data_IF_027143323511
#
_entry.id   IF_027143323511
#
_cell.length_a   1.000
_cell.length_b   1.000
_cell.length_c   1.000
_cell.angle_alpha   90.00
_cell.angle_beta   90.00
_cell.angle_gamma   90.00
#
_symmetry.space_group_name_H-M   'P 1'
#
loop_
_entity.id
_entity.type
_entity.pdbx_description
1 polymer ?
#
# COMPACT_ATOMS: atom_id res chain seq x y z
N UNK A 1 19.59 10.82 21.20
CA UNK A 1 19.40 9.10 20.95
C UNK A 1 18.35 9.58 19.22
N UNK A 2 19.04 8.61 18.31
CA UNK A 2 18.46 8.65 16.81
C UNK A 2 17.68 7.37 16.83
N UNK A 3 16.38 8.00 16.35
CA UNK A 3 15.46 6.36 16.21
C UNK A 3 15.59 5.71 15.85
N UNK A 4 16.04 4.69 16.26
CA UNK A 4 16.55 3.48 15.97
C UNK A 4 15.85 3.22 14.60
N UNK A 5 16.01 2.92 13.65
CA UNK A 5 14.75 2.35 12.22
C UNK A 5 14.06 1.25 12.45
N UNK A 6 14.31 0.45 13.81
CA UNK A 6 13.66 -1.14 13.70
C UNK A 6 12.19 -0.62 14.16
N UNK A 7 12.23 0.62 14.74
CA UNK A 7 10.53 1.29 15.53
C UNK A 7 10.17 2.41 14.57
N UNK A 8 10.60 2.47 13.45
CA UNK A 8 9.89 3.50 12.15
C UNK A 8 9.47 2.89 11.33
N UNK A 9 8.17 3.77 11.39
CA UNK A 9 7.14 3.02 9.75
C UNK A 9 7.33 4.45 8.98
N UNK A 10 7.24 4.80 7.59
CA UNK A 10 6.98 5.64 6.64
C UNK A 10 5.60 5.84 6.12
N UNK A 11 4.39 6.68 6.51
CA UNK A 11 3.20 6.45 4.98
C UNK A 11 3.40 7.18 4.32
N UNK A 12 3.69 7.38 2.51
CA UNK A 12 4.13 8.47 1.90
C UNK A 12 4.02 7.37 0.46
N UNK A 13 2.96 8.06 -0.33
CA UNK A 13 2.99 7.85 -1.84
C UNK A 13 4.26 7.34 -2.84
N UNK A 14 5.39 8.05 -2.74
CA UNK A 14 6.25 8.46 -3.40
C UNK A 14 7.43 7.24 -2.86
N UNK A 15 7.44 5.95 -3.54
CA UNK A 15 8.59 5.13 -3.52
C UNK A 15 10.07 5.54 -3.38
N UNK A 16 9.93 6.17 -4.63
CA UNK A 16 11.40 6.97 -4.67
C UNK A 16 12.63 7.76 -4.06
N UNK A 17 11.46 8.12 -3.40
CA UNK A 17 11.78 9.25 -1.88
C UNK A 17 12.59 8.50 -0.85
N UNK A 18 12.06 7.11 -1.00
CA UNK A 18 12.90 6.44 0.01
C UNK A 18 14.08 5.54 0.01
N UNK A 19 14.41 5.28 -1.12
CA UNK A 19 15.46 3.96 -1.71
C UNK A 19 16.54 3.53 -0.81
N UNK A 20 16.69 4.48 0.38
CA UNK A 20 17.30 4.12 1.77
C UNK A 20 16.73 3.43 2.62
N UNK A 21 15.31 3.72 2.80
CA UNK A 21 14.45 2.69 4.16
C UNK A 21 13.31 2.29 3.37
N UNK A 22 13.53 1.67 1.83
CA UNK A 22 12.43 0.98 1.48
C UNK A 22 11.34 0.05 2.40
N UNK A 23 12.05 -0.59 2.98
CA UNK A 23 11.75 -1.74 4.28
C UNK A 23 10.66 -0.33 5.22
N UNK A 24 11.00 0.60 5.18
CA UNK A 24 10.00 1.43 6.57
C UNK A 24 9.07 2.10 6.04
N UNK A 25 8.92 1.64 4.44
CA UNK A 25 7.89 2.49 3.67
C UNK A 25 6.51 1.54 3.79
N UNK A 26 5.48 2.16 4.40
CA UNK A 26 4.32 1.89 4.26
C UNK A 26 3.73 2.56 2.56
N UNK A 27 3.91 2.13 1.39
CA UNK A 27 3.37 2.77 0.42
C UNK A 27 1.84 3.10 0.28
N UNK A 28 1.16 4.40 0.18
CA UNK A 28 -0.43 4.74 0.09
C UNK A 28 -0.61 5.11 -1.17
N UNK A 29 -2.50 5.08 -1.04
CA UNK A 29 -2.38 6.12 -2.65
C UNK A 29 -2.41 7.49 -2.66
N UNK A 30 -1.89 8.13 -3.19
CA UNK A 30 -1.89 9.59 -3.83
C UNK A 30 -3.30 10.45 -3.09
N UNK A 31 -3.74 11.51 -2.51
CA UNK A 31 -4.91 11.61 -2.12
C UNK A 31 -4.87 12.55 -3.59
N UNK A 32 -5.91 12.34 -4.28
CA UNK A 32 -6.58 13.09 -5.43
C UNK A 32 -7.84 13.71 -4.76
N UNK A 33 -7.40 15.34 -4.36
CA UNK A 33 -8.95 16.16 -4.43
C UNK A 33 -9.12 16.79 -5.53
N UNK A 34 -8.19 17.38 -6.11
CA UNK A 34 -8.55 18.64 -7.03
C UNK A 34 -8.47 18.07 -8.56
N UNK A 35 -9.01 18.25 -9.30
CA UNK A 35 -9.18 18.09 -11.14
C UNK A 35 -8.08 17.84 -11.29
N UNK A 36 -7.33 19.02 -11.28
CA UNK A 36 -6.07 19.72 -11.64
C UNK A 36 -5.18 17.93 -11.49
N UNK A 37 -4.72 17.24 -10.57
CA UNK A 37 -4.42 16.08 -9.99
C UNK A 37 -4.88 14.63 -10.84
N UNK A 38 -6.24 14.66 -10.40
CA UNK A 38 -6.41 13.50 -11.29
C UNK A 38 -5.98 13.59 -13.00
N UNK A 39 -6.04 14.74 -13.44
CA UNK A 39 -6.14 15.11 -14.95
C UNK A 39 -4.60 14.48 -15.20
N UNK A 40 -3.47 15.19 -14.38
CA UNK A 40 -2.15 14.82 -14.28
C UNK A 40 -1.43 13.38 -14.59
N UNK A 41 -2.78 12.31 -14.00
CA UNK A 41 -2.53 11.03 -13.36
C UNK A 41 -3.46 10.44 -14.40
N UNK A 42 -4.07 10.87 -15.39
CA UNK A 42 -4.81 10.30 -16.25
C UNK A 42 -6.57 10.21 -16.18
N UNK A 43 -6.89 10.20 -15.06
CA UNK A 43 -8.24 9.58 -14.56
C UNK A 43 -8.78 10.99 -15.20
N UNK A 44 -10.13 10.31 -15.83
CA UNK A 44 -11.51 10.66 -16.78
C UNK A 44 -12.60 11.26 -15.67
N UNK A 45 -12.64 10.60 -14.56
CA UNK A 45 -13.55 10.30 -13.77
C UNK A 45 -13.81 11.85 -12.87
N UNK A 46 -14.96 12.49 -12.18
CA UNK A 46 -14.88 13.38 -11.23
C UNK A 46 -14.26 13.47 -10.47
N UNK A 47 -13.07 15.00 -9.80
CA UNK A 47 -12.35 14.54 -8.71
C UNK A 47 -13.59 14.96 -7.45
N UNK A 48 -12.87 14.63 -6.24
CA UNK A 48 -13.54 14.47 -4.68
C UNK A 48 -14.11 16.34 -5.22
N UNK A 49 -13.20 17.43 -5.00
CA UNK A 49 -14.16 18.61 -5.03
C UNK A 49 -14.81 18.57 -5.86
N UNK A 50 -15.08 18.22 -7.20
CA UNK A 50 -16.44 18.32 -7.83
C UNK A 50 -17.61 17.72 -7.28
N UNK A 51 -17.06 16.26 -6.70
CA UNK A 51 -18.27 15.80 -5.68
C UNK A 51 -18.75 16.24 -5.25
N UNK A 52 -17.85 17.20 -4.22
CA UNK A 52 -17.78 17.82 -2.81
C UNK A 52 -18.00 16.86 -1.98
N UNK A 53 -17.44 15.84 -2.14
CA UNK A 53 -16.89 14.85 -0.92
C UNK A 53 -15.34 14.81 -0.43
N UNK A 54 -15.07 14.03 0.03
CA UNK A 54 -14.03 13.21 0.76
C UNK A 54 -14.16 11.88 0.38
N UNK A 55 -12.73 11.24 0.71
CA UNK A 55 -12.37 9.85 0.70
C UNK A 55 -13.36 8.93 1.90
N UNK A 56 -14.15 7.96 1.80
CA UNK A 56 -14.66 6.98 2.51
C UNK A 56 -14.08 6.81 3.69
N UNK A 57 -15.10 7.42 5.12
CA UNK A 57 -14.28 7.69 6.21
C UNK A 57 -14.09 5.53 6.58
N UNK A 58 -14.79 4.84 6.45
CA UNK A 58 -14.55 3.08 6.73
C UNK A 58 -13.85 2.71 5.52
N UNK A 59 -13.21 3.41 4.36
CA UNK A 59 -13.00 2.53 3.46
C UNK A 59 -11.52 2.89 2.24
N UNK A 60 -11.71 4.16 3.02
CA UNK A 60 -10.41 5.37 2.52
C UNK A 60 -9.07 5.25 2.65
N UNK A 61 -8.34 5.42 1.72
CA UNK A 61 -6.59 5.64 1.62
C UNK A 61 -6.31 5.81 3.23
N UNK A 62 -6.58 6.60 3.73
CA UNK A 62 -6.24 7.06 5.33
C UNK A 62 -6.59 5.68 6.32
N UNK A 63 -8.19 5.55 6.22
CA UNK A 63 -8.64 4.84 7.00
C UNK A 63 -7.95 3.38 6.67
N UNK A 64 -7.68 2.71 5.61
CA UNK A 64 -6.76 1.51 5.72
C UNK A 64 -5.68 1.75 5.92
N UNK A 65 -4.70 2.52 5.65
CA UNK A 65 -3.31 3.01 6.54
C UNK A 65 -3.20 2.97 7.94
N UNK A 66 -4.24 3.51 8.60
CA UNK A 66 -4.58 3.50 10.00
C UNK A 66 -4.73 2.48 10.81
N UNK A 67 -5.90 1.69 10.02
CA UNK A 67 -5.97 0.26 10.29
C UNK A 67 -4.58 -0.71 10.25
N UNK A 68 -3.88 -0.82 9.68
CA UNK A 68 -3.03 -1.12 9.41
C UNK A 68 -1.43 -0.83 10.19
N UNK A 69 -1.88 0.33 10.65
CA UNK A 69 -0.73 0.71 11.69
C UNK A 69 -1.21 0.54 13.06
N UNK A 70 -2.10 0.78 13.42
CA UNK A 70 -2.80 -0.43 14.98
C UNK A 70 -2.77 -1.47 14.51
N UNK A 71 -2.75 -2.52 13.67
CA UNK A 71 -2.33 -4.11 13.86
C UNK A 71 -1.19 -3.87 13.36
N UNK A 72 -0.07 -3.32 13.18
CA UNK A 72 1.34 -3.25 12.91
C UNK A 72 1.66 -3.31 14.65
N UNK A 73 1.59 -1.86 14.92
CA UNK A 73 1.23 -1.41 16.58
C UNK A 73 0.97 -2.57 17.85
N UNK A 74 -0.17 -3.06 17.20
CA UNK A 74 -0.64 -4.34 18.24
C UNK A 74 0.23 -5.28 18.34
N UNK A 75 1.16 -5.40 17.54
CA UNK A 75 2.07 -7.04 17.16
C UNK A 75 3.28 -6.74 18.02
N UNK A 76 3.60 -5.13 17.22
CA UNK A 76 4.60 -4.87 17.64
C UNK A 76 5.08 -4.81 19.52
N UNK A 77 4.50 -4.25 19.89
CA UNK A 77 4.18 -3.90 21.23
C UNK A 77 3.72 -4.58 22.49
N UNK A 78 2.40 -5.74 21.58
CA UNK A 78 1.91 -6.63 22.73
C UNK A 78 2.01 -8.15 22.06
N UNK A 79 1.96 -8.56 21.14
CA UNK A 79 1.87 -9.77 20.40
C UNK A 79 3.13 -10.49 20.31
N UNK A 80 4.37 -9.83 20.26
CA UNK A 80 5.51 -10.46 20.13
C UNK A 80 6.10 -10.47 21.34
N UNK A 81 6.55 -11.84 22.09
CA UNK A 81 7.58 -11.76 23.14
C UNK A 81 8.97 -11.01 23.36
N UNK A 82 9.45 -11.21 24.21
CA UNK A 82 10.97 -10.60 24.44
C UNK A 82 10.61 -8.86 24.56
N UNK A 83 12.20 -8.73 24.53
CA UNK A 83 12.17 -6.80 24.88
C UNK A 83 12.35 -6.35 23.55
N UNK A 84 11.51 -4.78 23.56
CA UNK A 84 11.31 -3.73 22.88
C UNK A 84 12.45 -3.83 21.95
N UNK A 85 14.05 -3.60 22.47
CA UNK A 85 15.26 -3.66 22.17
C UNK A 85 15.24 -4.17 20.84
N UNK A 86 15.08 -6.09 21.18
CA UNK A 86 15.32 -6.85 19.69
C UNK A 86 14.14 -7.02 18.67
N UNK A 87 13.14 -5.98 18.79
CA UNK A 87 11.78 -5.88 17.86
C UNK A 87 12.18 -5.56 16.74
N UNK A 88 11.77 -5.32 15.40
CA UNK A 88 11.82 -4.66 14.39
C UNK A 88 10.55 -4.63 13.74
N UNK A 89 9.91 -3.45 13.66
CA UNK A 89 8.79 -2.98 13.27
C UNK A 89 8.86 -3.55 11.43
N UNK A 90 9.93 -3.30 11.05
CA UNK A 90 9.91 -3.59 9.51
C UNK A 90 9.74 -5.28 8.99
N UNK A 91 9.79 -6.53 10.05
CA UNK A 91 9.56 -7.65 10.10
C UNK A 91 7.95 -7.83 10.49
N UNK A 92 7.45 -6.84 11.24
CA UNK A 92 6.12 -7.44 11.74
C UNK A 92 5.49 -6.47 10.51
N UNK A 93 5.87 -5.15 9.54
CA UNK A 93 5.50 -5.34 8.49
C UNK A 93 5.24 -6.40 7.42
N UNK A 94 6.26 -6.68 7.13
CA UNK A 94 6.63 -7.85 6.30
C UNK A 94 5.72 -9.27 6.69
N UNK A 95 5.80 -9.39 7.85
CA UNK A 95 4.42 -10.26 8.14
C UNK A 95 2.37 -10.06 7.95
N UNK A 96 2.20 -8.72 8.03
CA UNK A 96 1.56 -8.43 7.85
C UNK A 96 1.00 -8.17 6.34
N UNK A 97 2.32 -7.88 5.65
CA UNK A 97 1.87 -7.97 4.60
C UNK A 97 1.83 -9.07 3.59
N UNK A 98 2.26 -10.24 4.01
CA UNK A 98 1.94 -11.81 3.43
C UNK A 98 0.38 -12.62 3.81
N UNK A 99 -0.29 -11.70 4.70
CA UNK A 99 -1.23 -11.72 4.82
C UNK A 99 -2.60 -11.59 3.97
N UNK A 100 -2.02 -10.67 2.86
CA UNK A 100 -2.90 -9.49 2.48
C UNK A 100 -3.62 -10.28 1.34
N UNK A 101 -2.49 -11.01 0.75
CA UNK A 101 -3.19 -12.05 -0.52
C UNK A 101 -2.82 -13.27 -0.41
N UNK A 102 -2.61 -13.87 1.14
CA UNK A 102 -2.60 -15.68 1.81
C UNK A 102 -3.93 -15.90 0.86
N UNK A 103 -3.09 -17.25 -0.14
CA UNK A 103 -4.16 -17.71 -0.83
C UNK A 103 -5.28 -16.95 -1.85
N UNK A 104 -4.88 -15.82 -2.27
CA UNK A 104 -5.24 -15.52 -3.44
C UNK A 104 -4.10 -15.70 -4.76
N UNK A 105 -5.25 -15.85 -6.01
CA UNK A 105 -4.51 -16.20 -7.03
C UNK A 105 -4.20 -14.73 -7.92
N UNK A 106 -3.45 -14.22 -8.11
CA UNK A 106 -3.40 -12.68 -9.15
C UNK A 106 -3.30 -13.31 -10.38
N UNK A 107 -4.14 -12.42 -11.06
CA UNK A 107 -4.28 -12.76 -12.59
C UNK A 107 -4.26 -11.07 -13.22
N UNK A 108 -3.13 -11.12 -14.06
CA UNK A 108 -3.27 -10.10 -14.88
C UNK A 108 -3.64 -9.77 -16.09
N UNK A 109 -4.85 -9.39 -16.67
CA UNK A 109 -5.64 -9.38 -17.95
C UNK A 109 -5.11 -8.22 -18.59
N UNK A 110 -4.19 -8.05 -19.66
CA UNK A 110 -4.48 -6.99 -20.96
C UNK A 110 -3.47 -5.82 -19.94
N UNK A 111 -3.05 -6.05 -18.87
CA UNK A 111 -1.70 -4.93 -18.28
C UNK A 111 -0.64 -5.53 -18.44
N UNK A 112 -0.25 -6.72 -18.78
CA UNK A 112 0.89 -6.88 -19.03
C UNK A 112 1.16 -7.72 -20.11
N UNK A 113 1.64 -6.47 -21.50
CA UNK A 113 1.98 -6.97 -22.45
C UNK A 113 2.49 -8.76 -22.67
N UNK A 114 1.57 -9.27 -23.84
CA UNK A 114 2.00 -10.94 -23.60
C UNK A 114 3.11 -11.29 -23.89
N UNK A 115 4.17 -10.72 -24.49
CA UNK A 115 5.72 -10.94 -25.00
C UNK A 115 6.59 -10.13 -24.36
N UNK A 116 6.26 -9.98 -22.91
CA UNK A 116 7.50 -9.54 -22.11
C UNK A 116 7.41 -10.13 -20.66
N UNK A 117 8.48 -10.46 -20.03
CA UNK A 117 8.71 -10.87 -18.92
C UNK A 117 7.77 -10.35 -17.70
N UNK A 118 7.26 -11.13 -17.11
CA UNK A 118 6.11 -9.75 -15.93
C UNK A 118 6.65 -9.58 -14.93
N UNK A 119 7.49 -10.09 -14.74
CA UNK A 119 8.86 -9.42 -13.09
C UNK A 119 9.00 -8.24 -13.35
N UNK A 120 9.20 -7.71 -14.40
CA UNK A 120 9.73 -6.24 -14.65
C UNK A 120 8.45 -5.20 -15.02
N UNK A 121 7.75 -5.53 -14.39
CA UNK A 121 6.20 -4.82 -14.45
C UNK A 121 5.95 -4.11 -13.14
N UNK A 122 5.20 -2.86 -12.91
CA UNK A 122 4.83 -2.69 -11.82
C UNK A 122 3.89 -3.10 -10.99
N UNK A 123 2.78 -3.45 -11.77
CA UNK A 123 1.67 -4.16 -10.88
C UNK A 123 2.08 -5.53 -10.73
N UNK A 124 3.33 -6.02 -11.38
CA UNK A 124 3.29 -7.56 -11.14
C UNK A 124 4.74 -7.39 -9.22
N UNK A 125 5.30 -6.60 -9.66
CA UNK A 125 6.21 -5.95 -8.36
C UNK A 125 5.49 -5.89 -7.14
N UNK A 126 4.28 -4.85 -7.28
CA UNK A 126 3.58 -4.20 -6.46
C UNK A 126 2.71 -5.79 -5.51
N UNK A 127 2.04 -6.87 -6.45
CA UNK A 127 1.59 -8.13 -5.92
C UNK A 127 2.58 -9.25 -5.31
N UNK A 128 3.93 -8.94 -5.78
CA UNK A 128 5.13 -9.85 -4.74
C UNK A 128 4.88 -9.15 -3.69
N UNK A 129 5.43 -7.91 -3.84
CA UNK A 129 5.42 -6.94 -2.33
C UNK A 129 4.21 -6.85 -1.66
N UNK A 130 3.27 -7.37 -1.93
CA UNK A 130 1.50 -7.19 -1.37
C UNK A 130 1.37 -5.71 -0.76
N UNK A 131 1.31 -4.76 -1.33
CA UNK A 131 1.23 -3.11 -1.52
C UNK A 131 -0.01 -3.69 -1.30
N UNK A 132 -0.49 -2.79 0.20
CA UNK A 132 -2.20 -2.60 -0.01
C UNK A 132 -2.46 -1.64 -1.42
N UNK A 133 -3.24 -1.92 -2.27
CA UNK A 133 -3.66 -1.05 -3.13
C UNK A 133 -4.99 -0.54 -2.49
N UNK A 134 -5.38 0.81 -2.75
CA UNK A 134 -6.63 1.02 -2.28
C UNK A 134 -7.44 0.93 -3.57
N UNK A 135 -8.99 1.55 -3.13
CA UNK A 135 -9.47 1.20 -4.31
C UNK A 135 -9.59 1.51 -5.75
N UNK A 136 -8.55 2.73 -5.99
CA UNK A 136 -8.76 3.31 -7.07
C UNK A 136 -7.69 2.89 -8.11
N UNK A 137 -6.75 2.53 -7.89
CA UNK A 137 -6.39 1.39 -9.20
C UNK A 137 -6.46 0.31 -9.29
N UNK A 138 -7.44 -0.67 -9.19
CA UNK A 138 -8.07 -1.79 -9.12
C UNK A 138 -9.09 -1.94 -9.80
N UNK A 139 -9.87 -1.04 -10.00
CA UNK A 139 -11.30 -1.26 -10.50
C UNK A 139 -11.26 -0.98 -12.26
N UNK A 140 -9.65 -0.40 -12.95
CA UNK A 140 -9.70 -0.43 -14.41
C UNK A 140 -8.89 -2.28 -14.65
N UNK A 141 -8.74 -3.01 -13.62
CA UNK A 141 -7.78 -4.40 -14.01
C UNK A 141 -8.36 -5.42 -13.63
N UNK A 142 -9.98 -5.97 -13.70
CA UNK A 142 -10.27 -7.33 -13.53
C UNK A 142 -9.78 -8.59 -13.27
N UNK A 143 -9.64 -9.12 -12.38
CA UNK A 143 -11.31 -9.94 -12.29
C UNK A 143 -11.65 -11.27 -10.88
N UNK A 144 -12.63 -11.43 -10.69
CA UNK A 144 -12.99 -12.37 -9.97
C UNK A 144 -11.83 -13.03 -9.13
N UNK A 145 -12.56 -13.52 -8.29
CA UNK A 145 -12.22 -15.41 -7.04
C UNK A 145 -13.13 -15.71 -7.14
N UNK A 146 -13.24 -17.15 -7.31
CA UNK A 146 -14.24 -18.07 -6.58
C UNK A 146 -13.55 -18.70 -4.59
#
# INVERSE_FOLDING_TARGET
MLWQESAVLIPDDTENAWIKHKDNLILMEIYHFFRSSCSQFGFTCESLSELKSDESEPEGALANVLDLLKRIHKIFFYELGGNLLYRDVRQVLKTVRKEVLKGCKVVFSRIIPSKVQADNHHPWKMAEQQIICGESNLKTSFLSVK
#
